data_IF_728607296243
#
_entry.id   IF_728607296243
#
_cell.length_a   1.000
_cell.length_b   1.000
_cell.length_c   1.000
_cell.angle_alpha   90.00
_cell.angle_beta   90.00
_cell.angle_gamma   90.00
#
_symmetry.space_group_name_H-M   'P 1'
#
loop_
_entity.id
_entity.type
_entity.pdbx_description
1 polymer ?
#
# COMPACT_ATOMS: atom_id res chain seq x y z
N UNK A 1 8.53 -2.47 -17.36
CA UNK A 1 7.52 -2.85 -16.04
C UNK A 1 8.53 -2.06 -14.98
N UNK A 2 9.17 -2.71 -14.79
CA UNK A 2 10.59 -2.68 -13.27
C UNK A 2 11.16 -1.14 -13.86
N UNK A 3 11.28 -0.50 -15.27
CA UNK A 3 11.98 0.70 -15.35
C UNK A 3 10.73 1.64 -15.00
N UNK A 4 9.61 1.47 -14.68
CA UNK A 4 8.59 2.37 -14.91
C UNK A 4 8.30 2.56 -13.14
N UNK A 5 8.72 1.68 -12.57
CA UNK A 5 8.67 1.64 -10.96
C UNK A 5 9.73 2.07 -10.77
N UNK A 6 11.05 1.88 -10.97
CA UNK A 6 12.44 2.54 -10.94
C UNK A 6 11.95 4.20 -10.84
N UNK A 7 11.60 4.87 -12.02
CA UNK A 7 11.03 6.14 -12.27
C UNK A 7 10.37 6.39 -11.66
N UNK A 8 9.17 6.00 -10.63
CA UNK A 8 7.99 6.26 -9.80
C UNK A 8 8.72 6.71 -8.37
N UNK A 9 9.69 6.13 -8.22
CA UNK A 9 10.55 6.21 -7.24
C UNK A 9 11.26 7.09 -7.08
N UNK A 10 11.76 7.56 -8.47
CA UNK A 10 12.68 8.65 -8.33
C UNK A 10 11.89 10.05 -8.60
N UNK A 11 10.58 10.19 -8.69
CA UNK A 11 9.87 11.16 -8.88
C UNK A 11 9.25 11.30 -7.33
N UNK A 12 9.15 10.16 -6.74
CA UNK A 12 8.30 10.77 -5.46
C UNK A 12 9.54 10.24 -4.27
N UNK A 13 10.81 10.64 -4.56
CA UNK A 13 11.78 10.68 -3.79
C UNK A 13 12.14 12.26 -4.56
N UNK A 14 12.23 13.10 -5.78
CA UNK A 14 12.40 14.40 -5.71
C UNK A 14 11.33 14.86 -4.89
N UNK A 15 10.00 14.73 -4.64
CA UNK A 15 8.50 14.94 -4.13
C UNK A 15 9.21 15.42 -2.84
N UNK A 16 9.67 14.02 -2.09
CA UNK A 16 10.01 13.99 -0.52
C UNK A 16 11.43 15.15 -0.49
N UNK A 17 12.20 15.41 -1.61
CA UNK A 17 13.39 16.64 -1.20
C UNK A 17 12.75 17.79 -1.39
N UNK A 18 11.63 18.08 -2.02
CA UNK A 18 11.26 18.94 -2.44
C UNK A 18 10.10 19.62 -1.23
N UNK A 19 9.53 18.51 -0.49
CA UNK A 19 8.96 18.77 0.59
C UNK A 19 9.05 18.83 2.07
N UNK A 20 10.90 18.67 2.29
CA UNK A 20 11.84 19.08 3.23
C UNK A 20 12.73 20.61 2.96
N UNK A 21 12.40 20.65 1.57
CA UNK A 21 13.62 22.42 1.45
C UNK A 21 12.41 23.01 1.00
N UNK A 22 10.94 22.95 0.76
CA UNK A 22 10.37 24.21 1.63
C UNK A 22 9.73 24.21 3.00
N UNK A 23 9.15 23.14 3.53
CA UNK A 23 9.49 23.13 4.75
C UNK A 23 10.31 23.41 5.61
N UNK A 24 11.69 23.46 4.95
CA UNK A 24 12.71 24.21 5.66
C UNK A 24 12.96 25.65 5.58
N UNK A 25 12.80 26.08 4.10
CA UNK A 25 12.40 27.21 3.74
C UNK A 25 11.38 28.62 4.68
N UNK A 26 10.40 27.59 4.91
CA UNK A 26 8.94 28.23 5.66
C UNK A 26 9.58 28.12 7.26
N UNK A 27 10.06 27.68 7.54
CA UNK A 27 10.45 27.45 9.28
C UNK A 27 9.82 26.49 9.99
N UNK A 28 9.39 25.80 9.26
CA UNK A 28 8.36 24.83 9.79
C UNK A 28 8.77 23.51 10.38
N UNK A 29 9.94 23.36 10.66
CA UNK A 29 11.23 22.10 10.94
C UNK A 29 10.77 22.22 11.97
N UNK A 30 10.25 20.94 13.01
CA UNK A 30 10.77 20.96 14.27
C UNK A 30 11.62 19.75 14.54
N UNK A 31 12.33 20.68 15.56
CA UNK A 31 13.43 20.17 15.90
C UNK A 31 13.08 18.37 16.58
N UNK A 32 13.72 17.54 15.68
CA UNK A 32 13.27 15.77 16.09
C UNK A 32 14.16 15.46 17.05
N UNK A 33 13.92 14.80 18.17
CA UNK A 33 14.77 14.14 19.01
C UNK A 33 16.31 13.03 18.43
N UNK A 34 17.38 13.58 18.30
CA UNK A 34 18.65 12.95 17.55
C UNK A 34 18.33 11.41 17.91
N UNK A 35 18.11 11.12 19.48
CA UNK A 35 18.42 9.11 19.52
C UNK A 35 17.10 8.65 19.69
N UNK A 36 16.51 8.75 18.38
CA UNK A 36 15.60 7.68 18.41
C UNK A 36 15.91 6.57 17.48
N UNK A 37 15.12 5.16 17.96
CA UNK A 37 15.66 3.79 17.04
C UNK A 37 15.28 3.59 15.98
N UNK A 38 16.19 4.08 14.97
CA UNK A 38 15.87 3.87 13.56
C UNK A 38 15.51 2.25 12.96
N UNK A 39 16.12 1.50 13.85
CA UNK A 39 15.80 0.14 13.54
C UNK A 39 14.59 -0.50 13.09
N UNK A 40 13.59 -0.07 14.04
CA UNK A 40 12.32 -0.25 13.63
C UNK A 40 11.29 0.17 12.27
N UNK A 41 12.18 1.80 12.00
CA UNK A 41 11.76 2.01 11.02
C UNK A 41 12.46 1.94 9.41
N UNK A 42 13.38 1.35 9.46
CA UNK A 42 14.19 0.60 8.37
C UNK A 42 13.58 -0.48 8.09
N UNK A 43 13.20 -1.40 9.52
CA UNK A 43 12.39 -3.03 9.32
C UNK A 43 11.28 -2.34 8.62
N UNK A 44 10.47 -1.52 8.73
CA UNK A 44 9.02 -1.03 8.06
C UNK A 44 9.41 -0.88 6.93
N UNK A 45 10.35 0.28 6.04
CA UNK A 45 10.67 -0.10 4.87
C UNK A 45 11.26 -1.00 4.13
N UNK A 46 11.91 -2.11 4.97
CA UNK A 46 12.61 -3.24 4.37
C UNK A 46 11.13 -4.50 3.93
N UNK A 47 10.18 -4.17 4.59
CA UNK A 47 9.36 -5.62 4.38
C UNK A 47 8.37 -4.66 3.78
N UNK A 48 8.04 -3.34 3.36
CA UNK A 48 7.29 -2.51 2.26
C UNK A 48 8.19 -2.93 0.92
N UNK A 49 9.55 -2.47 0.95
CA UNK A 49 9.74 -2.62 -0.27
C UNK A 49 10.21 -4.61 -0.48
N UNK A 50 10.17 -4.81 0.41
CA UNK A 50 9.96 -6.59 0.63
C UNK A 50 9.02 -7.10 -0.66
N UNK A 51 7.91 -6.76 0.04
CA UNK A 51 6.35 -6.46 -0.22
C UNK A 51 6.04 -6.35 -2.08
N UNK A 52 6.53 -5.24 -2.81
CA UNK A 52 6.86 -4.95 -3.46
C UNK A 52 7.75 -5.25 -4.87
N UNK A 53 8.98 -6.10 -4.38
CA UNK A 53 9.87 -7.24 -4.97
C UNK A 53 9.28 -8.43 -5.27
N UNK A 54 7.84 -9.05 -3.93
CA UNK A 54 7.77 -10.46 -3.67
C UNK A 54 6.76 -9.87 -4.90
N UNK A 55 5.44 -9.36 -5.01
CA UNK A 55 4.53 -8.77 -5.90
C UNK A 55 4.95 -8.52 -7.03
N UNK A 56 5.74 -8.15 -7.65
CA UNK A 56 6.23 -7.80 -8.84
C UNK A 56 6.46 -9.32 -9.42
N UNK A 57 7.83 -10.15 -8.45
CA UNK A 57 8.27 -11.30 -9.25
C UNK A 57 6.76 -12.04 -9.03
N UNK A 58 5.50 -11.88 -8.03
CA UNK A 58 4.17 -12.93 -8.26
C UNK A 58 3.80 -12.77 -9.56
N UNK A 59 3.94 -11.49 -10.55
CA UNK A 59 3.05 -11.21 -11.32
C UNK A 59 3.83 -11.74 -12.37
N UNK A 60 4.75 -12.05 -12.56
CA UNK A 60 5.66 -13.55 -13.97
C UNK A 60 4.70 -14.39 -13.59
N UNK A 61 4.39 -15.38 -12.64
CA UNK A 61 3.69 -16.30 -12.47
C UNK A 61 2.10 -16.40 -11.99
N UNK A 62 1.43 -15.23 -11.58
CA UNK A 62 -0.27 -14.89 -12.04
C UNK A 62 -0.42 -13.64 -12.66
N UNK A 63 -1.86 -13.89 -12.36
CA UNK A 63 -2.08 -12.66 -13.31
C UNK A 63 -2.75 -11.27 -12.27
N UNK A 64 -2.70 -10.05 -12.90
CA UNK A 64 -3.32 -9.04 -11.99
C UNK A 64 -5.02 -9.68 -11.15
N UNK A 65 -5.64 -10.50 -11.57
CA UNK A 65 -6.90 -10.50 -11.04
C UNK A 65 -6.86 -11.45 -9.97
N UNK A 66 -5.67 -12.48 -10.23
CA UNK A 66 -5.41 -13.77 -9.24
C UNK A 66 -4.20 -12.94 -8.08
N UNK A 67 -3.87 -11.82 -8.32
CA UNK A 67 -3.18 -11.21 -7.26
C UNK A 67 -3.83 -10.17 -6.37
N UNK A 68 -5.31 -9.91 -6.60
CA UNK A 68 -6.11 -9.20 -6.21
C UNK A 68 -6.61 -10.08 -5.16
N UNK A 69 -7.11 -11.33 -5.72
CA UNK A 69 -8.26 -12.03 -4.87
C UNK A 69 -7.01 -12.83 -3.60
N UNK A 70 -5.61 -13.08 -3.89
CA UNK A 70 -4.68 -12.59 -2.63
C UNK A 70 -4.58 -11.90 -2.12
N UNK A 71 -4.27 -10.16 -2.58
CA UNK A 71 -4.82 -9.30 -1.57
C UNK A 71 -5.79 -9.15 -1.05
N UNK A 72 -6.74 -9.44 -1.18
CA UNK A 72 -8.18 -9.24 -0.44
C UNK A 72 -8.23 -9.70 1.24
N UNK A 73 -7.00 -10.67 0.77
CA UNK A 73 -6.67 -10.95 2.24
C UNK A 73 -5.84 -10.35 3.89
N UNK A 74 -5.33 -9.38 3.15
CA UNK A 74 -4.24 -8.71 3.63
C UNK A 74 -4.70 -7.82 4.68
N UNK A 75 -6.30 -7.83 5.04
CA UNK A 75 -6.78 -7.29 6.58
C UNK A 75 -6.80 -8.22 7.39
N UNK A 76 -7.09 -9.47 6.98
CA UNK A 76 -7.01 -10.69 8.14
C UNK A 76 -5.67 -11.08 8.72
N UNK A 77 -4.38 -10.85 7.75
CA UNK A 77 -3.21 -10.98 8.03
C UNK A 77 -2.52 -9.70 9.33
N UNK A 78 -2.83 -8.76 8.79
CA UNK A 78 -2.81 -7.59 9.22
C UNK A 78 -3.45 -7.60 10.64
N UNK A 79 -4.97 -8.21 10.73
CA UNK A 79 -5.70 -8.04 12.05
C UNK A 79 -4.74 -9.38 13.44
N UNK A 80 -3.96 -10.36 12.82
CA UNK A 80 -3.89 -11.25 13.34
C UNK A 80 -1.87 -10.77 14.14
N UNK A 81 -1.67 -9.92 12.92
CA UNK A 81 0.06 -9.54 13.20
C UNK A 81 -0.71 -8.05 14.20
N UNK A 82 -1.45 -7.46 14.36
CA UNK A 82 -1.48 -6.42 15.25
C UNK A 82 -2.32 -6.86 16.38
N UNK A 83 -3.21 -7.91 16.44
CA UNK A 83 -3.11 -8.51 17.70
C UNK A 83 -1.95 -9.13 18.46
N UNK A 84 -0.95 -9.53 17.83
CA UNK A 84 0.16 -10.07 18.39
C UNK A 84 1.64 -8.92 19.08
N UNK A 85 1.40 -8.15 18.02
CA UNK A 85 2.45 -7.51 17.98
C UNK A 85 2.48 -5.97 19.13
N UNK A 86 0.77 -5.55 18.59
CA UNK A 86 -0.28 -4.35 19.73
C UNK A 86 -1.13 -4.47 20.66
N UNK A 87 -1.39 -5.89 20.97
CA UNK A 87 -2.07 -5.82 21.68
C UNK A 87 -3.44 -5.23 20.45
N UNK A 88 -3.85 -5.22 19.69
CA UNK A 88 -5.18 -4.79 19.52
C UNK A 88 -5.84 -6.10 19.12
N UNK A 89 -7.16 -5.29 20.25
CA UNK A 89 -8.69 -6.26 20.39
C UNK A 89 -9.56 -5.65 19.29
N UNK A 90 -10.17 -6.74 18.56
CA UNK A 90 -11.80 -6.33 17.97
C UNK A 90 -13.06 -6.73 18.72
N UNK A 91 -13.64 -6.51 17.99
CA UNK A 91 -15.09 -6.51 18.51
C UNK A 91 -15.53 -8.17 17.49
N UNK A 92 -16.57 -8.43 18.29
CA UNK A 92 -16.97 -9.62 16.96
C UNK A 92 -17.84 -8.56 16.06
N UNK A 93 -18.37 -7.61 16.25
CA UNK A 93 -19.34 -6.80 14.93
C UNK A 93 -18.62 -6.27 14.17
N UNK A 94 -16.78 -5.65 14.58
CA UNK A 94 -15.58 -5.28 13.43
C UNK A 94 -15.63 -6.40 12.99
N UNK A 95 -15.39 -7.61 13.32
CA UNK A 95 -15.20 -9.58 12.57
C UNK A 95 -16.37 -9.34 11.64
N UNK A 96 -17.47 -9.24 11.98
CA UNK A 96 -18.79 -9.30 10.98
C UNK A 96 -18.16 -8.24 9.62
N UNK A 97 -17.73 -7.12 9.83
CA UNK A 97 -17.65 -6.34 9.09
C UNK A 97 -16.32 -6.64 7.98
N UNK A 98 -15.42 -7.05 8.45
CA UNK A 98 -14.29 -7.46 8.16
C UNK A 98 -14.21 -8.77 6.72
N UNK A 99 -14.87 -9.61 7.61
CA UNK A 99 -15.89 -10.63 6.62
C UNK A 99 -16.66 -10.44 5.64
N UNK A 100 -17.71 -9.87 5.96
CA UNK A 100 -18.21 -8.81 4.84
C UNK A 100 -17.68 -8.41 3.40
N UNK A 101 -16.93 -7.52 3.89
CA UNK A 101 -15.92 -7.01 2.97
C UNK A 101 -15.02 -7.50 2.33
N UNK A 102 -14.23 -8.56 3.20
CA UNK A 102 -13.52 -9.36 2.07
C UNK A 102 -14.14 -10.54 1.20
N UNK A 103 -15.45 -11.10 1.69
CA UNK A 103 -16.42 -12.17 1.47
C UNK A 103 -16.28 -11.26 0.10
N UNK A 104 -17.31 -10.28 -0.59
CA UNK A 104 -17.65 -9.38 -1.25
C UNK A 104 -16.40 -8.93 -2.29
N UNK A 105 -15.36 -8.51 -1.75
CA UNK A 105 -14.32 -8.68 -2.75
C UNK A 105 -13.47 -9.86 -3.52
N UNK A 106 -13.42 -10.81 -2.84
CA UNK A 106 -13.33 -11.74 -3.80
C UNK A 106 -14.48 -12.76 -4.18
N UNK A 107 -15.83 -12.68 -4.25
CA UNK A 107 -16.64 -12.89 -5.12
C UNK A 107 -16.89 -11.95 -6.30
N UNK A 108 -16.52 -10.48 -5.88
CA UNK A 108 -16.62 -9.69 -7.24
C UNK A 108 -14.96 -10.19 -8.07
N UNK A 109 -14.14 -9.99 -7.76
CA UNK A 109 -12.84 -10.69 -8.28
C UNK A 109 -13.22 -11.99 -9.14
N UNK A 110 -14.05 -13.33 -8.27
CA UNK A 110 -13.82 -14.21 -8.75
C UNK A 110 -14.76 -14.55 -10.01
N UNK A 111 -16.07 -13.35 -10.08
CA UNK A 111 -16.86 -13.35 -10.87
C UNK A 111 -16.74 -12.72 -12.50
N UNK A 112 -15.41 -11.68 -12.73
CA UNK A 112 -14.58 -11.08 -13.24
C UNK A 112 -13.86 -11.73 -13.78
N UNK A 113 -13.14 -12.77 -13.18
CA UNK A 113 -12.66 -14.10 -13.43
C UNK A 113 -12.73 -14.77 -14.56
N UNK A 114 -12.65 -14.71 -15.81
CA UNK A 114 -13.15 -15.87 -16.81
C UNK A 114 -12.43 -16.93 -17.34
N UNK A 115 -11.00 -16.67 -16.62
CA UNK A 115 -9.92 -17.70 -16.64
C UNK A 115 -8.80 -17.90 -15.42
N UNK A 116 -9.09 -18.25 -14.40
CA UNK A 116 -7.72 -18.60 -13.45
C UNK A 116 -7.09 -19.70 -13.70
N UNK A 117 -5.58 -18.94 -14.05
CA UNK A 117 -4.27 -20.13 -14.04
C UNK A 117 -3.42 -19.75 -13.25
N UNK A 118 -3.85 -19.86 -12.17
CA UNK A 118 -2.92 -19.80 -11.17
C UNK A 118 -1.59 -21.02 -10.79
N UNK A 119 -0.67 -20.60 -10.94
CA UNK A 119 0.55 -21.57 -10.85
C UNK A 119 0.70 -21.59 -9.11
N UNK A 120 1.23 -22.45 -8.60
CA UNK A 120 1.58 -22.72 -6.91
C UNK A 120 2.35 -21.68 -6.40
N UNK A 121 3.43 -21.31 -7.86
CA UNK A 121 4.76 -20.34 -7.27
C UNK A 121 4.24 -18.88 -7.35
N UNK A 122 3.02 -18.71 -8.13
CA UNK A 122 2.54 -17.41 -8.05
C UNK A 122 1.94 -17.38 -6.88
N UNK A 123 0.91 -17.99 -6.05
CA UNK A 123 -0.05 -18.40 -4.71
C UNK A 123 0.90 -17.91 -3.65
N UNK A 124 2.39 -19.02 -3.71
CA UNK A 124 2.90 -18.53 -2.39
C UNK A 124 3.61 -16.95 -2.64
N UNK A 125 3.96 -16.72 -2.91
CA UNK A 125 4.51 -15.28 -3.68
C UNK A 125 3.85 -14.12 -3.36
N UNK A 126 2.90 -14.43 -3.78
CA UNK A 126 1.53 -13.38 -3.49
C UNK A 126 1.05 -13.56 -2.12
N UNK A 127 0.90 -14.72 -1.19
CA UNK A 127 0.91 -14.77 0.20
C UNK A 127 2.07 -13.98 0.84
N UNK A 128 3.54 -14.20 0.13
CA UNK A 128 4.47 -13.75 1.31
C UNK A 128 4.25 -12.35 1.21
N UNK A 129 4.01 -11.61 -0.21
CA UNK A 129 4.12 -10.73 -0.15
C UNK A 129 2.77 -9.74 0.64
N UNK A 130 1.60 -10.01 1.11
CA UNK A 130 0.53 -9.95 1.51
C UNK A 130 0.96 -9.85 2.79
N UNK A 131 1.45 -11.06 3.40
CA UNK A 131 2.06 -11.06 4.57
C UNK A 131 3.35 -10.14 5.38
N UNK A 132 4.25 -9.44 4.07
CA UNK A 132 5.44 -8.94 4.04
C UNK A 132 4.20 -7.40 4.21
N UNK A 133 3.61 -7.37 3.55
CA UNK A 133 2.86 -5.84 3.52
C UNK A 133 1.94 -5.83 4.84
N UNK A 134 1.38 -6.60 5.11
CA UNK A 134 0.72 -6.75 6.57
C UNK A 134 1.96 -6.47 7.88
N UNK A 135 3.06 -7.09 7.83
CA UNK A 135 4.25 -6.56 8.77
C UNK A 135 4.41 -5.52 8.45
N UNK A 136 4.84 -4.44 7.34
CA UNK A 136 5.05 -3.37 7.11
C UNK A 136 4.09 -2.27 7.43
N UNK A 137 2.76 -2.82 7.97
CA UNK A 137 1.92 -2.01 8.24
C UNK A 137 1.63 -1.73 9.43
N UNK A 138 1.89 -3.35 10.33
CA UNK A 138 1.88 -3.07 11.74
C UNK A 138 3.34 -2.45 12.29
N UNK A 139 4.60 -2.21 11.83
CA UNK A 139 5.62 -1.77 12.03
C UNK A 139 5.80 -0.19 11.82
N UNK A 140 4.59 0.45 10.56
CA UNK A 140 4.03 2.00 10.33
C UNK A 140 3.62 2.67 11.35
N UNK A 141 2.51 1.31 12.04
CA UNK A 141 1.96 1.89 13.37
C UNK A 141 2.44 2.02 14.48
N UNK A 142 3.44 0.70 14.65
CA UNK A 142 4.35 1.42 15.65
C UNK A 142 5.16 2.32 15.76
N UNK A 143 6.06 2.84 14.65
CA UNK A 143 6.40 3.67 14.59
C UNK A 143 6.07 4.80 14.39
N UNK A 144 4.98 5.40 14.27
CA UNK A 144 4.43 6.07 14.34
C UNK A 144 4.08 7.22 15.52
N UNK A 145 4.29 6.55 16.86
CA UNK A 145 4.59 7.28 17.88
C UNK A 145 5.39 7.81 18.08
N UNK A 146 6.59 7.62 17.27
CA UNK A 146 8.31 8.20 17.57
C UNK A 146 8.29 8.89 16.21
N UNK A 147 7.85 8.57 15.02
CA UNK A 147 8.45 9.28 13.54
C UNK A 147 7.08 9.83 13.17
N UNK A 148 7.40 10.84 12.20
CA UNK A 148 6.13 11.86 11.36
C UNK A 148 6.00 10.74 10.12
N UNK A 149 4.73 10.87 9.66
CA UNK A 149 4.04 9.89 8.57
C UNK A 149 5.60 10.48 7.51
N UNK A 150 5.77 11.71 7.04
CA UNK A 150 6.69 11.82 5.82
C UNK A 150 8.17 11.38 6.26
N UNK A 151 8.44 11.31 7.66
CA UNK A 151 9.70 10.49 7.64
C UNK A 151 9.60 8.88 7.42
N UNK A 152 8.56 8.21 7.73
CA UNK A 152 8.33 6.75 7.25
C UNK A 152 7.97 6.67 5.54
N UNK A 153 7.61 7.67 5.36
CA UNK A 153 7.51 7.73 3.27
C UNK A 153 8.82 8.09 3.03
N UNK A 154 9.75 8.95 3.22
CA UNK A 154 11.11 9.40 3.10
C UNK A 154 11.92 8.05 2.88
N UNK A 155 11.78 7.34 4.34
CA UNK A 155 12.17 5.99 4.37
C UNK A 155 12.35 4.72 3.28
N UNK A 156 10.78 4.90 2.76
CA UNK A 156 10.49 4.02 1.69
C UNK A 156 10.84 4.56 0.60
N UNK A 157 10.57 5.57 0.34
CA UNK A 157 10.81 6.14 -0.98
C UNK A 157 12.55 5.79 -1.20
N UNK A 158 13.36 6.37 -0.37
CA UNK A 158 14.92 6.08 -0.53
C UNK A 158 15.28 4.60 -0.51
N UNK A 159 14.65 3.69 0.00
CA UNK A 159 14.57 2.28 0.02
C UNK A 159 14.05 1.44 -1.43
N UNK A 160 13.14 2.31 -1.87
CA UNK A 160 12.51 1.45 -3.23
C UNK A 160 13.55 2.36 -4.84
N UNK A 161 13.67 3.44 -3.75
CA UNK A 161 14.80 4.41 -5.22
C UNK A 161 15.93 3.60 -5.33
N UNK A 162 16.92 2.89 -4.34
CA UNK A 162 17.95 2.24 -4.54
C UNK A 162 18.01 1.21 -4.83
N UNK A 163 17.01 0.42 -4.28
CA UNK A 163 16.72 -1.34 -5.00
C UNK A 163 16.34 -1.19 -5.92
N UNK A 164 15.26 -0.69 -6.75
CA UNK A 164 14.66 -0.69 -7.98
C UNK A 164 15.44 -0.03 -8.86
N UNK A 165 16.45 1.07 -8.77
CA UNK A 165 17.42 1.42 -9.69
C UNK A 165 18.42 0.43 -9.63
N UNK A 166 19.37 0.14 -8.86
CA UNK A 166 20.04 -1.01 -8.91
C UNK A 166 19.50 -2.39 -10.03
N UNK A 167 18.64 -2.88 -9.40
CA UNK A 167 17.82 -3.65 -10.12
C UNK A 167 17.90 -3.42 -11.56
N UNK A 168 17.08 -2.30 -12.20
CA UNK A 168 17.34 -1.50 -13.71
C UNK A 168 18.55 -1.50 -14.23
N UNK A 169 19.36 -0.70 -13.39
CA UNK A 169 21.07 -1.02 -13.90
C UNK A 169 21.44 -1.80 -14.15
N UNK A 170 21.43 -2.80 -12.92
CA UNK A 170 22.16 -4.28 -13.51
C UNK A 170 21.37 -4.86 -14.73
N UNK A 171 20.12 -4.96 -14.86
CA UNK A 171 19.27 -5.45 -16.11
C UNK A 171 19.76 -5.18 -17.27
N UNK A 172 20.17 -3.93 -17.24
CA UNK A 172 20.81 -2.81 -18.28
C UNK A 172 22.06 -2.96 -18.77
N UNK A 173 22.87 -3.09 -18.09
CA UNK A 173 24.10 -3.68 -18.08
C UNK A 173 24.57 -5.11 -18.86
N UNK A 174 23.85 -6.16 -18.30
CA UNK A 174 23.54 -7.51 -18.35
C UNK A 174 23.27 -7.70 -19.91
N UNK A 175 22.20 -6.77 -20.29
CA UNK A 175 21.62 -6.98 -21.21
C UNK A 175 22.48 -5.86 -22.70
N UNK A 176 23.16 -5.29 -22.24
CA UNK A 176 23.89 -3.88 -23.14
C UNK A 176 22.98 -3.15 -23.51
N UNK A 177 22.31 -2.85 -23.02
CA UNK A 177 20.97 -1.87 -23.77
C UNK A 177 20.33 -0.78 -22.33
N UNK A 178 21.77 0.27 -22.32
CA UNK A 178 21.65 1.13 -21.56
C UNK A 178 20.71 2.46 -22.05
N UNK A 179 20.45 2.47 -23.32
CA UNK A 179 19.38 3.40 -24.14
C UNK A 179 18.32 2.93 -23.90
N UNK A 180 17.63 1.98 -23.49
CA UNK A 180 16.32 1.89 -23.44
C UNK A 180 15.87 2.04 -22.22
N UNK A 181 17.06 2.63 -20.91
CA UNK A 181 16.52 3.13 -20.26
C UNK A 181 15.81 5.03 -20.12
N UNK A 182 16.78 5.42 -21.02
CA UNK A 182 16.81 6.73 -21.31
C UNK A 182 15.84 7.55 -22.41
N UNK A 183 15.48 6.54 -23.49
CA UNK A 183 14.48 6.64 -24.21
C UNK A 183 13.42 6.92 -23.74
N UNK A 184 12.34 6.33 -22.71
CA UNK A 184 11.13 7.30 -22.03
C UNK A 184 11.34 8.68 -21.53
N UNK A 185 12.71 8.93 -21.15
CA UNK A 185 12.68 10.47 -20.69
C UNK A 185 12.69 11.69 -21.71
N UNK A 186 12.85 11.17 -23.02
CA UNK A 186 12.66 11.91 -23.87
C UNK A 186 11.66 12.35 -24.65
N UNK A 187 10.22 11.40 -24.08
CA UNK A 187 8.63 12.09 -24.08
C UNK A 187 8.23 12.84 -23.30
N UNK A 188 7.45 13.78 -23.22
CA UNK A 188 7.52 14.97 -22.62
C UNK A 188 5.71 14.11 -21.41
N UNK A 189 4.83 13.28 -22.46
CA UNK A 189 3.94 12.88 -21.91
C UNK A 189 4.28 11.78 -20.72
N UNK A 190 5.25 10.73 -21.33
CA UNK A 190 5.71 10.15 -20.20
C UNK A 190 6.48 10.64 -19.00
N UNK A 191 6.98 11.46 -19.10
CA UNK A 191 7.84 12.34 -18.15
C UNK A 191 5.94 13.27 -17.01
N UNK A 192 5.34 13.16 -17.60
CA UNK A 192 4.05 13.98 -16.69
C UNK A 192 3.06 13.25 -16.29
N UNK A 193 3.09 11.53 -17.01
CA UNK A 193 2.33 10.64 -16.38
C UNK A 193 3.45 9.92 -15.44
N UNK A 194 4.53 9.96 -15.54
CA UNK A 194 5.26 9.15 -14.75
C UNK A 194 5.83 10.06 -12.70
N UNK A 195 5.54 11.36 -13.50
CA UNK A 195 5.72 12.58 -12.14
C UNK A 195 4.64 12.45 -11.16
N UNK A 196 2.84 12.37 -12.00
CA UNK A 196 1.71 11.61 -11.37
C UNK A 196 1.65 10.67 -11.01
N UNK A 197 2.60 9.65 -11.45
CA UNK A 197 2.50 8.38 -10.53
C UNK A 197 3.64 8.28 -9.34
N UNK A 198 4.52 8.96 -9.62
CA UNK A 198 5.24 9.15 -8.32
C UNK A 198 4.68 9.79 -7.23
N UNK A 199 4.70 10.83 -7.36
CA UNK A 199 4.18 12.29 -6.51
C UNK A 199 2.70 11.52 -5.83
N UNK A 200 1.53 11.60 -7.02
CA UNK A 200 0.83 11.95 -6.28
C UNK A 200 -0.36 9.91 -5.61
N UNK A 201 0.75 9.36 -6.72
CA UNK A 201 0.27 7.59 -6.44
C UNK A 201 0.90 7.07 -5.68
N UNK A 202 2.78 7.64 -5.42
CA UNK A 202 3.50 6.53 -4.51
C UNK A 202 3.54 7.89 -3.12
N UNK A 203 3.88 9.24 -3.19
CA UNK A 203 4.42 10.04 -1.81
C UNK A 203 2.93 10.57 -1.43
N UNK A 204 1.79 10.84 -1.88
CA UNK A 204 0.79 10.93 -1.02
C UNK A 204 -0.02 9.87 -0.46
N UNK A 205 -0.18 8.89 -1.49
CA UNK A 205 -0.99 7.89 -0.85
C UNK A 205 -0.14 7.44 -0.02
N UNK A 206 1.54 7.29 0.53
CA UNK A 206 1.82 6.73 1.49
C UNK A 206 1.98 7.48 2.66
N UNK A 207 2.15 9.01 2.29
CA UNK A 207 1.60 9.79 3.27
C UNK A 207 0.04 9.89 3.88
N UNK A 208 -0.95 9.67 3.39
CA UNK A 208 -2.35 9.14 3.78
C UNK A 208 -2.33 8.22 4.55
N UNK A 209 -1.61 6.65 4.15
CA UNK A 209 -1.70 5.48 4.52
C UNK A 209 -0.63 5.97 5.98
N UNK A 210 0.34 6.68 5.95
CA UNK A 210 0.73 6.77 7.44
C UNK A 210 0.56 7.49 8.25
N UNK A 211 -0.31 8.49 7.88
CA UNK A 211 -1.57 9.05 8.61
C UNK A 211 -2.46 8.57 9.01
N UNK A 212 -3.38 7.90 8.39
CA UNK A 212 -4.66 6.91 8.79
C UNK A 212 -3.83 5.75 9.90
N UNK A 213 -2.77 5.15 9.90
CA UNK A 213 -2.41 3.71 10.74
C UNK A 213 -2.08 4.68 11.97
N UNK A 214 -1.46 5.92 12.27
CA UNK A 214 -1.83 6.78 13.09
C UNK A 214 -2.89 6.52 14.04
N UNK A 215 -3.76 7.38 13.49
CA UNK A 215 -5.20 7.73 14.44
C UNK A 215 -6.12 6.49 14.23
N UNK A 216 -6.52 5.28 13.30
CA UNK A 216 -6.88 4.43 13.17
C UNK A 216 -6.29 2.99 13.84
N UNK A 217 -7.45 2.05 13.76
CA UNK A 217 -6.59 0.51 13.76
C UNK A 217 -5.96 0.32 12.71
N UNK A 218 -5.15 -0.73 12.72
CA UNK A 218 -4.64 -1.61 11.78
C UNK A 218 -5.56 -1.99 10.61
N UNK A 219 -6.43 -2.94 11.31
CA UNK A 219 -7.63 -3.49 10.43
C UNK A 219 -8.45 -2.22 9.43
N UNK A 220 -8.76 -1.06 10.86
CA UNK A 220 -9.60 -0.31 9.95
C UNK A 220 -8.65 0.62 8.33
N UNK A 221 -7.59 0.82 9.43
CA UNK A 221 -6.86 1.80 7.96
C UNK A 221 -6.85 0.53 6.44
N UNK A 222 -6.74 -0.98 6.77
CA UNK A 222 -6.28 -1.67 5.56
C UNK A 222 -7.80 -1.72 4.92
N UNK A 223 -9.04 -1.77 5.62
CA UNK A 223 -10.18 -1.91 4.96
C UNK A 223 -10.39 -0.89 4.24
N UNK A 224 -10.40 0.42 4.97
CA UNK A 224 -10.45 1.58 3.57
C UNK A 224 -9.68 1.54 2.78
N UNK A 225 -8.65 1.09 2.69
CA UNK A 225 -8.15 0.06 1.31
C UNK A 225 -8.62 0.04 0.13
N UNK A 226 -9.39 -0.99 0.79
CA UNK A 226 -10.57 -1.71 0.01
C UNK A 226 -11.69 -1.34 -0.65
N UNK A 227 -12.16 0.05 -0.24
CA UNK A 227 -13.18 1.22 -0.51
C UNK A 227 -12.34 1.54 -1.82
N UNK A 228 -11.30 1.48 -2.36
CA UNK A 228 -10.76 2.05 -3.36
C UNK A 228 -11.15 1.61 -4.24
N UNK A 229 -11.35 -0.08 -4.39
CA UNK A 229 -11.91 -0.55 -5.01
C UNK A 229 -13.28 -0.79 -6.02
N UNK A 230 -14.13 -0.47 -4.76
CA UNK A 230 -15.96 -0.14 -4.98
C UNK A 230 -15.37 1.36 -5.36
N UNK A 231 -14.73 2.81 -5.67
CA UNK A 231 -14.69 3.90 -5.87
C UNK A 231 -14.10 3.73 -7.54
N UNK A 232 -12.76 2.81 -7.58
CA UNK A 232 -12.79 2.45 -8.84
C UNK A 232 -13.36 1.67 -9.71
N UNK A 233 -14.81 0.99 -9.63
CA UNK A 233 -15.73 0.42 -10.19
C UNK A 233 -16.71 1.58 -10.56
N UNK A 234 -16.73 2.27 -9.63
CA UNK A 234 -18.33 3.87 -10.02
C UNK A 234 -17.39 4.77 -10.94
N UNK A 235 -16.10 4.82 -10.57
CA UNK A 235 -15.28 6.02 -11.44
C UNK A 235 -15.10 4.92 -12.78
N UNK A 236 -14.83 4.15 -13.19
CA UNK A 236 -14.76 3.55 -14.51
C UNK A 236 -16.00 3.51 -15.07
N UNK A 237 -17.13 3.02 -14.62
CA UNK A 237 -18.67 3.14 -15.04
C UNK A 237 -18.70 4.69 -15.53
N UNK A 238 -18.46 5.49 -14.60
CA UNK A 238 -19.00 7.06 -14.83
C UNK A 238 -17.62 7.87 -15.59
N UNK A 239 -16.67 7.07 -15.77
CA UNK A 239 -15.54 8.21 -16.44
C UNK A 239 -15.28 7.30 -18.04
N UNK A 240 -15.23 6.42 -17.94
CA UNK A 240 -14.86 5.61 -19.06
C UNK A 240 -15.90 4.53 -20.08
N UNK A 241 -17.08 4.57 -19.07
CA UNK A 241 -18.56 4.28 -19.71
C UNK A 241 -18.37 2.62 -19.77
N UNK A 242 -17.79 1.76 -19.09
CA UNK A 242 -17.81 0.49 -18.71
C UNK A 242 -19.04 0.20 -18.48
N UNK A 243 -19.73 -1.18 -18.86
CA UNK A 243 -20.90 -1.58 -18.24
C UNK A 243 -21.11 -2.30 -17.07
N UNK A 244 -22.10 -1.61 -16.00
CA UNK A 244 -22.06 -2.22 -14.39
C UNK A 244 -23.19 -2.96 -14.96
N UNK A 245 -22.21 -4.25 -14.17
CA UNK A 245 -23.20 -5.52 -14.13
C UNK A 245 -23.78 -5.27 -12.67
N UNK A 246 -25.24 -6.19 -12.09
CA UNK A 246 -25.60 -6.20 -11.42
C UNK A 246 -24.70 -6.63 -9.93
N UNK A 247 -23.91 -7.43 -10.24
CA UNK A 247 -22.86 -7.59 -9.08
C UNK A 247 -21.64 -7.05 -8.92
N UNK A 248 -21.34 -5.85 -9.73
CA UNK A 248 -20.51 -4.94 -9.86
C UNK A 248 -21.17 -4.10 -8.44
N UNK A 249 -22.14 -3.38 -8.69
CA UNK A 249 -23.40 -2.66 -7.65
C UNK A 249 -23.27 -3.54 -6.48
N UNK A 250 -23.70 -4.65 -6.08
CA UNK A 250 -23.89 -5.48 -5.08
C UNK A 250 -22.68 -5.67 -4.55
N UNK A 251 -22.00 -5.92 -4.91
CA UNK A 251 -20.47 -5.99 -4.26
C UNK A 251 -19.87 -4.61 -3.83
N UNK A 252 -19.85 -3.60 -4.73
CA UNK A 252 -19.49 -2.11 -4.07
C UNK A 252 -20.14 -1.62 -3.02
N UNK A 253 -21.50 -2.18 -3.20
CA UNK A 253 -22.43 -1.47 -1.70
C UNK A 253 -22.05 -2.38 -0.36
N UNK A 254 -21.73 -3.66 -0.50
CA UNK A 254 -21.51 -4.44 0.27
C UNK A 254 -20.02 -4.29 1.16
N UNK A 255 -18.80 -4.07 -0.03
CA UNK A 255 -17.63 -3.18 0.58
C UNK A 255 -17.96 -2.18 1.10
N UNK A 256 -18.67 -1.16 0.43
CA UNK A 256 -19.03 0.43 1.15
C UNK A 256 -19.66 -0.18 2.49
N UNK A 257 -20.63 -0.79 2.85
CA UNK A 257 -21.31 -0.83 4.12
C UNK A 257 -20.50 -1.48 4.62
N UNK A 258 -19.57 -2.60 4.49
CA UNK A 258 -18.12 -2.97 5.64
C UNK A 258 -17.72 -2.00 6.02
N UNK A 259 -17.06 -1.00 4.91
CA UNK A 259 -15.77 -0.11 5.30
C UNK A 259 -16.95 0.53 6.27
N UNK A 260 -18.05 0.91 6.09
CA UNK A 260 -18.60 2.17 7.18
C UNK A 260 -19.06 1.49 8.21
N UNK A 261 -19.44 0.42 8.00
CA UNK A 261 -20.11 -0.41 9.26
C UNK A 261 -18.67 -0.42 10.39
N UNK A 262 -17.53 -0.63 9.58
CA UNK A 262 -16.27 -1.17 10.19
C UNK A 262 -15.97 0.10 11.20
N UNK A 263 -15.79 1.63 10.75
CA UNK A 263 -15.39 3.05 10.61
C UNK A 263 -16.77 3.28 12.21
N UNK A 264 -17.98 2.58 11.88
CA UNK A 264 -18.83 3.26 13.33
C UNK A 264 -18.59 2.50 14.40
N UNK A 265 -18.05 1.26 14.11
CA UNK A 265 -18.32 -0.21 15.32
C UNK A 265 -17.58 0.52 16.21
N UNK A 266 -18.01 0.03 17.53
CA UNK A 266 -17.12 0.70 18.61
C UNK A 266 -16.04 0.15 19.05
N UNK A 267 -15.26 1.29 19.46
CA UNK A 267 -13.44 -0.01 19.68
C UNK A 267 -14.04 -0.47 21.01
N UNK A 268 -13.04 -1.70 21.37
CA UNK A 268 -13.05 -2.48 22.42
C UNK A 268 -12.49 -1.66 23.38
N UNK A 269 -13.29 -1.52 24.49
CA UNK A 269 -12.82 -0.98 25.96
C UNK A 269 -11.28 -0.76 26.50
N UNK A 270 -10.88 -1.80 26.02
CA UNK A 270 -9.26 -1.77 26.27
C UNK A 270 -8.19 -0.74 25.65
N UNK A 271 -8.86 -0.57 23.79
CA UNK A 271 -8.09 -0.17 23.36
C UNK A 271 -8.05 1.32 23.55
N UNK A 272 -8.97 2.03 23.86
CA UNK A 272 -8.83 3.61 24.71
C UNK A 272 -8.04 4.05 25.80
N UNK A 273 -7.40 3.29 26.65
CA UNK A 273 -6.23 3.55 27.33
C UNK A 273 -4.65 3.48 27.00
N UNK A 274 -4.57 2.97 25.81
CA UNK A 274 -3.26 2.72 25.11
C UNK A 274 -3.04 3.97 24.56
N UNK A 275 -2.35 5.04 24.85
CA UNK A 275 -1.51 5.89 24.17
C UNK A 275 -0.53 5.27 24.06
N UNK A 276 -0.14 5.34 22.88
CA UNK A 276 1.28 4.38 22.57
C UNK A 276 2.09 5.36 22.73
N UNK A 277 3.06 5.81 24.11
CA UNK A 277 3.87 6.58 24.29
C UNK A 277 4.31 6.58 25.53
N UNK A 278 4.46 5.44 26.43
CA UNK A 278 5.25 5.42 27.56
C UNK A 278 6.47 4.67 27.41
#
# INVERSE_FOLDING_TARGET
SLTILAYRYDFALLGVIVWFSVCRLLGKQQKQPKDRPKSKLYLTAGFYVGFMILQITAMFFATSVEGAIVFAVVPIFAKIIARIFLGEKSTILQNIFVVITVAALIVLIILEATNLTMSLTGIILMLAASISMAISNVFMRYVRGTFQPIEITRTIAIGGFVLFNIIVWIRAAIKGDVHSLLDPVTHPQFLISIAFLGIFCILLSAQFMAYMLAHMEIVQSTIFGNASTAISILAGAILLGEPLTIHHIVCALLILAGVIGLALAPAPAENSGKKLGD
#
